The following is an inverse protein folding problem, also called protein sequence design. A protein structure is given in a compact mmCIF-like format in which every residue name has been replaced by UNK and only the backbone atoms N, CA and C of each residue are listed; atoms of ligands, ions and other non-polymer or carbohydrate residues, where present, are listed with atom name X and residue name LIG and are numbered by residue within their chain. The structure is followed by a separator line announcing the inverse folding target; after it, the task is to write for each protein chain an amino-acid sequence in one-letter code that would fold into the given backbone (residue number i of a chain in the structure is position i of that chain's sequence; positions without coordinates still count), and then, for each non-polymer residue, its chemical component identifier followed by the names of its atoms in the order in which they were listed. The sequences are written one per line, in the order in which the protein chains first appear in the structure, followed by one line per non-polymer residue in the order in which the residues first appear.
data_IF_396500296134
#
_entry.id   IF_396500296134
#
_cell.length_a   1.000
_cell.length_b   1.000
_cell.length_c   1.000
_cell.angle_alpha   90.00
_cell.angle_beta   90.00
_cell.angle_gamma   90.00
#
_symmetry.space_group_name_H-M   'P 1'
#
loop_
_entity.id
_entity.type
_entity.pdbx_description
1 polymer ?
#
# COMPACT_ATOMS: atom_id res chain seq x y z
N UNK A 1 -3.29 -14.08 -2.19
CA UNK A 1 -3.71 -13.07 -2.50
C UNK A 1 -2.86 -11.98 -1.26
N UNK A 2 -2.47 -11.01 -1.60
CA UNK A 2 -1.61 -9.79 -1.26
C UNK A 2 -2.86 -9.11 -0.61
N UNK A 3 -2.43 -8.99 1.29
CA UNK A 3 -3.21 -8.44 1.54
C UNK A 3 -2.00 -6.85 1.68
N UNK A 4 -2.76 -5.16 1.03
CA UNK A 4 -2.40 -4.32 1.63
C UNK A 4 -3.13 -3.12 2.07
N UNK A 5 -2.71 -3.16 3.50
CA UNK A 5 -3.48 -1.66 4.79
C UNK A 5 -3.07 -0.56 4.49
N UNK A 6 -4.12 0.23 3.85
CA UNK A 6 -3.42 1.57 4.42
C UNK A 6 -4.14 2.65 5.84
N UNK A 7 -3.69 3.33 6.34
CA UNK A 7 -4.51 4.16 7.23
C UNK A 7 -4.62 5.11 6.78
N UNK A 8 -6.01 5.93 6.69
CA UNK A 8 -6.80 6.67 6.15
C UNK A 8 -7.20 7.63 7.44
N UNK A 9 -6.76 7.72 8.74
CA UNK A 9 -6.80 8.66 9.69
C UNK A 9 -6.09 9.76 9.52
N UNK A 10 -6.72 10.46 10.24
CA UNK A 10 -6.47 12.30 9.98
C UNK A 10 -4.75 12.81 9.70
N UNK A 11 -4.30 12.05 10.18
CA UNK A 11 -2.85 12.44 10.15
C UNK A 11 -2.31 11.60 8.34
N UNK A 12 -2.48 10.51 8.01
CA UNK A 12 -2.27 10.07 7.38
C UNK A 12 -3.19 10.89 5.72
N UNK A 13 -4.23 10.82 5.89
CA UNK A 13 -4.95 11.78 5.25
C UNK A 13 -4.09 13.51 5.02
N UNK A 14 -4.11 13.40 6.00
CA UNK A 14 -3.14 15.33 5.72
C UNK A 14 -1.58 14.85 4.60
N UNK A 15 -1.09 13.77 4.75
CA UNK A 15 -0.11 12.85 4.22
C UNK A 15 -0.59 12.80 2.58
N UNK A 16 -1.90 12.56 2.61
CA UNK A 16 -2.12 12.27 1.34
C UNK A 16 -2.49 10.72 0.91
N UNK A 17 -2.65 9.58 1.53
CA UNK A 17 -2.81 8.68 1.86
C UNK A 17 -4.06 8.07 0.83
N UNK A 18 -4.79 8.56 0.49
CA UNK A 18 -5.76 8.40 -0.74
C UNK A 18 -5.47 8.46 -1.97
N UNK A 19 -3.91 9.19 -2.49
CA UNK A 19 -3.25 9.09 -3.51
C UNK A 19 -2.18 7.89 -3.45
N UNK A 20 -2.04 7.48 -2.53
CA UNK A 20 -1.53 6.33 -2.45
C UNK A 20 -2.00 5.40 -2.49
N UNK A 21 -3.60 5.05 -1.85
CA UNK A 21 -4.87 4.36 -2.50
C UNK A 21 -4.84 4.26 -3.98
N UNK A 22 -4.92 5.45 -4.96
CA UNK A 22 -4.78 5.24 -5.68
C UNK A 22 -4.07 4.75 -6.74
N UNK A 23 -2.63 5.61 -6.46
CA UNK A 23 -1.25 5.26 -6.95
C UNK A 23 -1.50 3.53 -6.89
N UNK A 24 -1.65 2.98 -5.99
CA UNK A 24 -1.21 1.66 -5.71
C UNK A 24 -2.70 0.55 -6.47
N UNK A 25 -3.73 1.06 -6.62
CA UNK A 25 -4.82 0.41 -7.83
C UNK A 25 -4.20 0.56 -9.15
N UNK A 26 -4.09 1.90 -9.45
CA UNK A 26 -3.32 2.09 -10.97
C UNK A 26 -1.96 1.45 -11.13
N UNK A 27 -1.14 1.28 -10.06
CA UNK A 27 -0.13 -0.03 -10.56
C UNK A 27 -1.06 -1.19 -10.84
N UNK A 28 -1.18 -1.44 -9.77
CA UNK A 28 -2.20 -3.20 -9.62
C UNK A 28 -2.95 -3.64 -11.05
N UNK A 29 -3.55 -2.48 -11.42
CA UNK A 29 -4.04 -2.84 -13.22
C UNK A 29 -3.12 -2.47 -14.03
N UNK A 30 -2.03 -1.47 -14.40
CA UNK A 30 -0.74 -1.66 -14.79
C UNK A 30 -0.23 -2.80 -15.26
N UNK A 31 -0.10 -3.73 -13.72
CA UNK A 31 0.39 -5.06 -13.99
C UNK A 31 -0.06 -6.29 -14.09
N UNK A 32 -1.27 -5.98 -14.41
CA UNK A 32 -2.25 -6.98 -14.33
C UNK A 32 -2.76 -7.99 -13.20
N UNK A 33 -2.50 -7.40 -12.26
CA UNK A 33 -1.99 -7.95 -10.99
C UNK A 33 -3.43 -8.04 -9.75
N UNK A 34 -4.27 -7.29 -10.55
CA UNK A 34 -5.57 -6.36 -9.69
C UNK A 34 -6.44 -7.24 -8.71
N UNK A 35 -6.43 -8.82 -9.18
CA UNK A 35 -7.08 -9.96 -8.98
C UNK A 35 -6.09 -10.74 -7.36
N UNK A 36 -4.93 -10.30 -7.65
CA UNK A 36 -4.24 -11.12 -6.69
C UNK A 36 -3.94 -9.55 -5.93
N UNK A 37 -4.25 -8.67 -5.58
CA UNK A 37 -4.19 -7.60 -4.32
C UNK A 37 -4.90 -7.45 -3.82
N UNK A 38 -5.71 -7.47 -2.30
CA UNK A 38 -6.71 -6.74 -1.88
C UNK A 38 -5.94 -5.28 -0.73
N UNK A 39 -6.80 -4.10 -1.12
CA UNK A 39 -6.44 -3.06 -0.61
C UNK A 39 -7.16 -2.54 0.06
N UNK A 40 -7.04 -2.73 1.44
CA UNK A 40 -8.14 -2.21 2.76
C UNK A 40 -7.56 -1.08 3.27
N UNK A 41 -8.76 0.04 3.46
CA UNK A 41 -8.53 1.02 4.58
C UNK A 41 -8.28 0.86 5.93
N UNK A 42 -7.96 1.00 6.61
CA UNK A 42 -7.87 1.31 7.98
C UNK A 42 -7.63 2.77 8.89
N UNK A 43 -8.11 2.75 10.46
CA UNK A 43 -8.03 3.47 10.84
C UNK A 43 -6.53 3.46 11.50
N UNK A 44 -6.27 4.48 12.75
CA UNK A 44 -4.89 4.40 13.27
C UNK A 44 -4.17 3.62 13.50
N UNK A 45 -2.98 3.36 12.47
CA UNK A 45 -1.97 2.45 13.03
C UNK A 45 -0.87 2.62 14.00
N UNK A 46 -1.18 3.43 14.84
CA UNK A 46 0.34 4.21 15.82
C UNK A 46 1.03 4.40 15.17
N UNK A 47 1.52 4.44 13.49
CA UNK A 47 2.77 4.79 13.34
C UNK A 47 2.90 5.66 12.22
N UNK A 48 2.17 6.72 12.54
CA UNK A 48 2.01 8.39 11.79
C UNK A 48 3.42 8.83 11.29
N UNK A 49 4.35 8.80 11.95
CA UNK A 49 5.79 9.20 12.31
C UNK A 49 6.34 8.48 10.86
N UNK A 50 6.18 7.16 10.64
CA UNK A 50 7.17 6.70 9.81
C UNK A 50 6.51 7.35 8.09
N UNK A 51 5.82 8.01 7.96
CA UNK A 51 5.00 8.41 6.51
C UNK A 51 3.48 8.05 6.85
N UNK A 52 3.06 7.42 5.80
CA UNK A 52 1.70 6.86 5.50
C UNK A 52 1.96 5.66 6.19
N UNK A 53 0.92 5.20 7.48
CA UNK A 53 0.73 3.77 7.53
C UNK A 53 0.55 2.63 6.33
N UNK A 54 1.43 1.81 6.23
CA UNK A 54 1.03 1.12 5.52
C UNK A 54 1.38 -0.26 5.69
N UNK A 55 1.00 -1.16 5.33
CA UNK A 55 1.03 -2.82 5.53
C UNK A 55 0.70 -3.75 4.83
N UNK A 56 1.79 -4.78 3.79
CA UNK A 56 1.31 -5.51 3.27
C UNK A 56 1.94 -7.10 3.90
N UNK A 57 0.71 -7.86 3.87
CA UNK A 57 0.45 -9.09 4.28
C UNK A 57 1.00 -9.23 6.23
N UNK A 58 0.54 -8.14 6.79
CA UNK A 58 0.35 -7.86 8.16
C UNK A 58 1.73 -7.32 8.44
N UNK A 59 2.95 -6.99 7.57
CA UNK A 59 4.09 -6.42 7.77
C UNK A 59 4.10 -5.29 7.47
N UNK A 60 4.45 -3.97 8.58
CA UNK A 60 4.29 -3.04 8.30
C UNK A 60 5.80 -2.22 7.49
N UNK A 61 5.28 -1.40 6.50
CA UNK A 61 6.26 -0.75 5.62
C UNK A 61 6.52 0.71 6.01
N UNK A 62 7.36 1.15 6.01
CA UNK A 62 8.06 2.34 6.57
C UNK A 62 8.55 3.41 5.40
N UNK A 63 8.27 4.79 5.57
CA UNK A 63 8.24 5.68 4.33
C UNK A 63 7.32 5.65 3.52
N UNK A 64 6.58 5.45 3.67
CA UNK A 64 5.29 5.34 2.19
C UNK A 64 4.72 6.65 2.03
N UNK A 65 5.23 7.13 1.08
CA UNK A 65 4.25 8.70 0.72
C UNK A 65 4.06 8.94 -1.01
N UNK A 66 3.59 9.94 -1.35
CA UNK A 66 3.04 10.38 -2.39
C UNK A 66 3.57 9.83 -3.95
N UNK A 67 5.42 10.39 -3.60
CA UNK A 67 6.67 10.38 -4.32
C UNK A 67 7.06 8.83 -4.54
N UNK A 68 7.14 8.08 -3.30
CA UNK A 68 7.84 6.68 -3.53
C UNK A 68 6.48 5.70 -3.72
N UNK A 69 5.32 6.09 -3.73
CA UNK A 69 4.16 5.39 -4.02
C UNK A 69 4.55 3.81 -4.96
N UNK A 70 4.64 4.53 -6.17
CA UNK A 70 5.11 3.45 -7.31
C UNK A 70 6.36 2.80 -7.21
N UNK A 71 7.74 3.21 -6.26
CA UNK A 71 8.36 2.56 -5.68
C UNK A 71 8.11 1.40 -4.82
N UNK A 72 7.73 1.65 -4.12
CA UNK A 72 6.82 0.93 -2.31
C UNK A 72 5.95 -0.33 -3.58
N UNK A 73 5.02 0.03 -3.98
CA UNK A 73 4.38 -1.07 -5.23
C UNK A 73 5.49 -1.87 -5.60
N UNK A 74 5.98 -1.60 -6.45
CA UNK A 74 7.49 -2.55 -6.92
C UNK A 74 8.21 -3.08 -6.15
N UNK A 75 8.52 -2.96 -4.85
CA UNK A 75 9.64 -3.32 -4.51
C UNK A 75 8.55 -4.41 -2.81
N UNK A 76 7.63 -3.80 -2.79
CA UNK A 76 6.89 -4.60 -2.02
C UNK A 76 5.70 -5.26 -1.87
N UNK A 77 4.89 -5.14 -3.09
CA UNK A 77 3.47 -5.38 -3.43
C UNK A 77 3.72 -6.30 -4.42
N UNK A 78 4.64 -6.23 -5.60
CA UNK A 78 4.75 -6.54 -7.13
C UNK A 78 5.32 -8.29 -6.66
N UNK A 79 6.03 -8.06 -6.14
CA UNK A 79 6.88 -9.39 -6.28
C UNK A 79 6.08 -10.26 -5.16
N UNK A 80 5.43 -9.98 -4.12
CA UNK A 80 4.68 -11.15 -3.56
C UNK A 80 3.19 -11.66 -4.76
N UNK A 81 2.83 -10.15 -5.15
CA UNK A 81 1.58 -11.01 -5.87
C UNK A 81 1.70 -11.81 -7.43
N UNK A 82 3.07 -11.71 -7.88
CA UNK A 82 3.67 -12.29 -9.26
C UNK A 82 4.19 -13.60 -8.47
N UNK A 83 4.48 -13.65 -7.21
CA UNK A 83 5.30 -15.38 -6.62
C UNK A 83 3.84 -16.22 -6.11
N UNK A 84 2.96 -15.79 -5.82
CA UNK A 84 1.68 -16.38 -5.58
C UNK A 84 1.31 -17.35 -7.06
N UNK A 85 2.16 -18.12 -7.36
CA UNK A 85 2.22 -19.63 -8.12
C UNK A 85 2.30 -20.83 -7.06
N UNK A 86 1.40 -21.19 -6.21
CA UNK A 86 0.90 -22.48 -5.71
C UNK A 86 -0.58 -22.52 -6.00
#
# INVERSE_FOLDING_TARGET
MVEVVICVGSSCHMKGSYRVVQTFKEMAQEHGVSDKINIKASFCMKNCVNGISTSVDGQLISGVNISNAPDRFLEFILPKAVSDNS
#
